data_IF_440310732724
#
_entry.id   IF_440310732724
#
_cell.length_a   1.000
_cell.length_b   1.000
_cell.length_c   1.000
_cell.angle_alpha   90.00
_cell.angle_beta   90.00
_cell.angle_gamma   90.00
#
_symmetry.space_group_name_H-M   'P 1'
#
loop_
_entity.id
_entity.type
_entity.pdbx_description
1 polymer ?
#
# COMPACT_ATOMS: atom_id res chain seq x y z
N UNK A 1 -33.26 22.10 56.04
CA UNK A 1 -33.24 23.48 55.21
C UNK A 1 -32.35 24.59 55.24
N UNK A 2 -31.46 24.01 54.79
CA UNK A 2 -29.89 24.95 55.42
C UNK A 2 -28.54 24.92 54.41
N UNK A 3 -29.03 24.41 52.76
CA UNK A 3 -27.76 24.58 51.73
C UNK A 3 -28.53 25.50 50.15
N UNK A 4 -28.46 26.37 50.71
CA UNK A 4 -29.23 27.66 49.79
C UNK A 4 -28.69 28.96 49.73
N UNK A 5 -27.57 28.76 50.95
CA UNK A 5 -27.35 30.45 51.29
C UNK A 5 -25.79 30.43 51.31
N UNK A 6 -25.21 29.84 50.25
CA UNK A 6 -23.45 29.72 50.33
C UNK A 6 -23.20 30.10 48.89
N UNK A 7 -24.08 30.19 47.92
CA UNK A 7 -23.78 30.62 46.13
C UNK A 7 -23.75 31.74 45.89
N UNK A 8 -24.20 32.49 46.79
CA UNK A 8 -24.09 34.19 46.18
C UNK A 8 -23.01 35.07 47.03
N UNK A 9 -21.96 34.57 47.64
CA UNK A 9 -21.17 35.36 48.01
C UNK A 9 -19.36 35.36 47.35
N UNK A 10 -19.48 34.43 46.34
CA UNK A 10 -17.92 34.55 45.85
C UNK A 10 -17.76 35.44 44.32
N UNK A 11 -18.95 36.08 43.53
CA UNK A 11 -18.91 36.82 42.56
C UNK A 11 -18.91 37.88 42.39
N UNK A 12 -18.71 38.86 43.54
CA UNK A 12 -18.55 40.19 43.45
C UNK A 12 -17.47 40.77 43.84
N UNK A 13 -16.18 40.28 43.71
CA UNK A 13 -14.68 40.68 44.27
C UNK A 13 -13.86 40.61 43.35
N UNK A 14 -13.58 41.16 41.79
CA UNK A 14 -11.99 41.46 41.07
C UNK A 14 -12.60 42.77 40.14
N UNK A 15 -13.66 43.35 40.41
CA UNK A 15 -13.58 44.90 39.66
C UNK A 15 -13.30 45.89 40.40
N UNK A 16 -12.03 46.31 40.11
CA UNK A 16 -11.64 47.65 40.81
C UNK A 16 -10.11 47.28 40.71
N UNK A 17 -9.70 48.16 39.89
CA UNK A 17 -8.30 48.37 39.86
C UNK A 17 -7.55 48.83 38.25
N UNK A 18 -8.13 50.27 38.19
CA UNK A 18 -7.69 51.25 37.79
C UNK A 18 -7.05 52.75 38.34
N UNK A 19 -6.02 53.23 37.77
CA UNK A 19 -5.54 54.27 38.10
C UNK A 19 -4.26 54.91 39.02
N UNK A 20 -3.13 54.31 38.35
CA UNK A 20 -2.21 56.01 38.89
C UNK A 20 -1.01 55.90 37.92
N UNK A 21 -0.22 56.57 37.20
CA UNK A 21 0.75 56.51 36.92
C UNK A 21 1.43 57.23 35.18
N UNK A 22 1.03 58.32 35.27
CA UNK A 22 1.35 59.28 34.00
C UNK A 22 3.00 59.84 34.07
N UNK A 23 3.38 59.84 32.98
CA UNK A 23 4.47 60.38 32.36
C UNK A 23 5.14 60.34 31.11
N UNK A 24 4.59 61.03 30.83
CA UNK A 24 4.40 61.67 28.98
C UNK A 24 5.93 61.68 29.03
N UNK A 25 6.72 61.70 27.64
CA UNK A 25 7.43 62.17 26.96
C UNK A 25 7.39 61.54 25.26
N UNK A 26 7.20 62.37 24.48
CA UNK A 26 6.99 62.24 22.61
C UNK A 26 7.97 61.81 22.15
N UNK A 27 8.19 60.91 21.55
CA UNK A 27 8.85 60.84 19.99
C UNK A 27 8.67 59.96 19.39
N UNK A 28 8.47 60.17 17.67
CA UNK A 28 7.92 59.23 16.42
C UNK A 28 8.59 57.63 16.56
N UNK A 29 7.79 57.04 15.79
CA UNK A 29 8.28 55.66 14.79
C UNK A 29 8.05 54.49 15.14
N UNK A 30 7.73 53.65 13.94
CA UNK A 30 7.46 52.23 14.19
C UNK A 30 6.57 51.41 14.76
N UNK A 31 5.83 51.22 14.22
CA UNK A 31 4.85 49.96 14.18
C UNK A 31 5.81 48.59 14.20
N UNK A 32 6.30 48.10 14.87
CA UNK A 32 6.43 46.57 14.76
C UNK A 32 5.68 45.49 15.68
N UNK A 33 4.73 45.24 14.97
CA UNK A 33 3.78 43.91 15.06
C UNK A 33 4.63 42.65 15.08
N UNK A 34 4.82 42.28 15.98
CA UNK A 34 5.79 41.05 16.37
C UNK A 34 4.61 40.54 16.00
N UNK A 35 3.88 39.60 15.40
CA UNK A 35 3.26 38.44 15.28
C UNK A 35 4.60 37.88 15.46
N UNK A 36 4.10 36.63 16.75
CA UNK A 36 4.86 35.50 16.78
C UNK A 36 3.86 34.26 16.56
N UNK A 37 3.92 34.59 14.99
CA UNK A 37 2.55 33.47 14.25
C UNK A 37 3.95 32.25 14.55
N UNK A 38 4.04 31.08 15.17
CA UNK A 38 4.33 29.56 14.75
C UNK A 38 3.74 29.34 13.43
N UNK A 39 5.22 29.72 12.38
CA UNK A 39 4.53 29.33 10.99
C UNK A 39 5.14 27.49 11.28
N UNK A 40 3.62 26.90 11.04
CA UNK A 40 3.00 26.11 10.56
C UNK A 40 3.71 26.09 9.43
N UNK A 41 5.08 25.07 8.96
CA UNK A 41 5.95 24.92 8.35
C UNK A 41 4.42 24.46 7.03
N UNK A 42 4.63 24.95 5.70
CA UNK A 42 3.80 24.30 4.59
C UNK A 42 4.09 23.15 4.16
N UNK A 43 2.62 22.59 3.82
CA UNK A 43 2.74 21.05 3.14
C UNK A 43 2.81 20.57 2.42
N UNK A 44 3.70 19.80 1.84
CA UNK A 44 3.70 18.48 0.37
C UNK A 44 2.37 18.10 1.10
N UNK A 45 1.60 18.31 -0.51
CA UNK A 45 0.41 17.36 -0.90
C UNK A 45 0.76 15.86 -1.56
N UNK A 46 0.63 15.26 -0.78
CA UNK A 46 0.38 13.41 -1.15
C UNK A 46 -1.02 13.24 -1.53
N UNK A 47 -0.85 12.54 -2.87
CA UNK A 47 -2.62 12.03 -2.78
C UNK A 47 -2.64 10.77 -3.16
N UNK A 48 -3.36 9.57 -3.26
CA UNK A 48 -3.55 8.41 -3.85
C UNK A 48 -4.84 8.02 -4.32
N UNK A 49 -4.78 6.86 -5.06
CA UNK A 49 -6.53 6.22 -5.40
C UNK A 49 -6.32 5.30 -5.07
N UNK A 50 -7.50 4.25 -4.76
CA UNK A 50 -7.09 2.63 -4.62
C UNK A 50 -8.53 2.34 -3.78
N UNK A 51 -8.64 1.03 -3.70
CA UNK A 51 -10.29 0.51 -3.25
C UNK A 51 -10.49 0.29 -1.79
N UNK A 52 -11.29 1.84 -1.36
CA UNK A 52 -11.13 1.94 -0.05
C UNK A 52 -12.76 1.36 0.53
N UNK A 53 -13.62 0.29 -0.64
CA UNK A 53 -14.48 -0.33 -0.66
C UNK A 53 -14.58 -1.28 -1.52
N UNK A 54 -15.50 -2.12 -1.37
CA UNK A 54 -15.85 -3.39 -2.51
C UNK A 54 -14.47 -4.58 -2.27
N UNK A 55 -14.38 -5.36 -3.26
CA UNK A 55 -13.78 -6.58 -3.41
C UNK A 55 -12.04 -6.41 -2.85
N UNK A 56 -12.04 -5.06 -2.89
CA UNK A 56 -10.26 -5.23 -2.62
C UNK A 56 -9.96 -4.38 -1.35
N UNK A 57 -10.96 -3.66 -0.76
CA UNK A 57 -11.06 -3.25 0.48
C UNK A 57 -9.72 -2.93 1.64
N UNK A 58 -9.36 -4.20 1.93
CA UNK A 58 -8.34 -4.47 2.77
C UNK A 58 -7.04 -3.63 2.25
N UNK A 59 -6.66 -3.68 0.86
CA UNK A 59 -5.39 -2.94 0.49
C UNK A 59 -5.68 -1.92 0.90
N UNK A 60 -6.63 -0.81 -0.27
CA UNK A 60 -6.49 0.37 0.25
C UNK A 60 -6.95 1.13 1.62
N UNK A 61 -7.27 -0.11 2.16
CA UNK A 61 -7.59 1.14 3.74
C UNK A 61 -5.81 0.68 4.32
N UNK A 62 -5.61 -0.57 4.16
CA UNK A 62 -4.30 -1.03 4.63
C UNK A 62 -3.02 0.09 4.03
N UNK A 63 -2.86 0.51 2.98
CA UNK A 63 -2.33 1.48 2.14
C UNK A 63 -2.58 2.85 2.55
N UNK A 64 -3.66 3.37 3.12
CA UNK A 64 -4.50 4.49 3.56
C UNK A 64 -3.79 4.85 5.15
N UNK A 65 -3.79 3.58 5.54
CA UNK A 65 -3.38 3.62 7.17
C UNK A 65 -1.84 3.32 6.86
N UNK A 66 -0.85 3.17 6.70
CA UNK A 66 0.36 2.91 6.49
C UNK A 66 1.17 4.19 5.95
N UNK A 67 0.52 4.57 4.98
CA UNK A 67 0.72 6.09 4.36
C UNK A 67 0.30 7.38 5.69
N UNK A 68 -0.87 6.86 6.00
CA UNK A 68 -1.28 8.11 7.34
C UNK A 68 -0.43 7.89 8.53
N UNK A 69 -0.11 6.96 9.08
CA UNK A 69 1.06 6.59 10.27
C UNK A 69 2.16 7.35 9.89
N UNK A 70 3.06 7.01 8.53
CA UNK A 70 3.88 7.59 7.71
C UNK A 70 4.35 9.02 7.92
N UNK A 71 2.88 9.37 7.66
CA UNK A 71 2.59 11.15 8.17
C UNK A 71 2.66 11.75 8.85
N UNK A 72 2.27 11.10 10.23
CA UNK A 72 1.80 11.60 11.47
C UNK A 72 3.13 11.30 12.32
N UNK A 73 3.93 10.73 11.84
CA UNK A 73 5.25 10.47 12.83
C UNK A 73 6.56 11.51 11.68
N UNK A 74 6.28 11.66 10.67
CA UNK A 74 6.98 12.43 10.04
C UNK A 74 6.93 13.96 10.19
N UNK A 75 5.12 14.12 10.44
CA UNK A 75 4.78 15.67 10.82
C UNK A 75 5.79 16.00 12.42
N UNK A 76 5.41 14.90 13.29
CA UNK A 76 5.52 15.10 14.63
C UNK A 76 7.20 15.06 14.86
N UNK A 77 8.18 15.12 13.59
CA UNK A 77 9.32 14.89 14.01
C UNK A 77 9.73 16.53 13.65
N UNK A 78 9.06 17.37 12.78
CA UNK A 78 9.39 18.61 12.67
C UNK A 78 10.27 18.89 11.29
N UNK A 79 10.11 19.38 10.64
CA UNK A 79 11.14 20.07 9.15
C UNK A 79 10.37 19.41 7.57
N UNK A 80 10.34 18.63 7.37
CA UNK A 80 9.23 18.45 6.21
C UNK A 80 8.04 17.97 6.51
N UNK A 81 7.12 18.57 5.73
CA UNK A 81 5.31 18.22 6.65
C UNK A 81 4.70 17.49 5.61
N UNK A 82 3.73 16.43 5.64
CA UNK A 82 2.70 16.33 4.90
C UNK A 82 1.29 16.10 5.05
N UNK A 83 0.45 16.40 4.17
CA UNK A 83 -0.69 16.51 3.92
C UNK A 83 -0.90 14.97 3.09
N UNK A 84 -1.92 14.40 3.81
CA UNK A 84 -2.55 13.02 2.89
C UNK A 84 -3.94 12.78 2.61
N UNK A 85 -4.04 12.42 1.57
CA UNK A 85 -5.60 12.37 0.96
C UNK A 85 -5.46 11.27 -0.21
N UNK A 86 -6.34 10.40 0.38
CA UNK A 86 -6.88 9.15 -0.46
C UNK A 86 -8.42 9.15 -0.74
N UNK A 87 -8.36 8.60 -2.09
CA UNK A 87 -10.04 8.75 -2.90
C UNK A 87 -9.94 7.02 -3.45
N UNK A 88 -11.39 7.13 -3.10
CA UNK A 88 -12.07 5.43 -3.65
C UNK A 88 -12.06 5.52 -5.22
N UNK A 89 -11.45 4.45 -5.40
CA UNK A 89 -11.47 3.74 -6.47
C UNK A 89 -12.41 2.43 -6.98
N UNK A 90 -12.50 1.86 -5.54
CA UNK A 90 -13.45 1.07 -5.84
C UNK A 90 -12.77 -0.53 -6.89
N UNK A 91 -11.94 0.22 -7.13
CA UNK A 91 -10.94 -1.48 -8.17
C UNK A 91 -11.44 -0.86 -9.41
N UNK A 92 -11.75 -0.27 -9.64
CA UNK A 92 -11.94 0.44 -11.16
C UNK A 92 -11.51 1.29 -11.80
N UNK A 93 -11.14 1.65 -12.98
CA UNK A 93 -10.05 1.78 -13.77
C UNK A 93 -10.76 3.54 -14.08
N UNK A 94 -12.11 3.39 -14.52
CA UNK A 94 -13.03 4.86 -14.60
C UNK A 94 -13.55 5.53 -13.30
N UNK A 95 -13.50 4.86 -12.79
CA UNK A 95 -13.45 5.51 -11.18
C UNK A 95 -12.15 6.13 -10.34
N UNK A 96 -11.01 5.26 -10.57
CA UNK A 96 -9.67 5.79 -10.52
C UNK A 96 -9.16 6.80 -11.11
N UNK A 97 -9.72 7.29 -12.48
CA UNK A 97 -9.47 8.64 -13.49
C UNK A 97 -10.49 9.87 -12.62
N UNK A 98 -11.52 9.46 -12.21
CA UNK A 98 -12.42 10.45 -11.62
C UNK A 98 -11.96 10.94 -9.99
N UNK A 99 -11.45 9.88 -9.57
CA UNK A 99 -10.52 10.37 -8.14
C UNK A 99 -9.24 11.10 -8.18
N UNK A 100 -8.69 10.74 -9.54
CA UNK A 100 -7.47 11.30 -9.50
C UNK A 100 -7.82 12.60 -9.84
N UNK A 101 -8.60 12.59 -10.58
CA UNK A 101 -9.20 13.98 -11.20
C UNK A 101 -9.23 15.04 -9.78
N UNK A 102 -9.87 14.47 -8.59
CA UNK A 102 -10.62 14.96 -7.45
C UNK A 102 -9.51 15.65 -6.59
N UNK A 103 -7.98 14.59 -6.55
CA UNK A 103 -6.71 15.08 -6.00
C UNK A 103 -6.01 15.76 -6.83
N UNK A 104 -6.50 16.23 -8.05
CA UNK A 104 -5.81 17.18 -9.04
C UNK A 104 -6.36 18.43 -8.69
N UNK A 105 -7.33 18.77 -8.46
CA UNK A 105 -8.49 19.83 -8.48
C UNK A 105 -8.13 19.95 -6.60
N UNK A 106 -7.64 19.33 -5.37
CA UNK A 106 -7.23 19.21 -4.38
C UNK A 106 -5.49 20.08 -4.12
N UNK A 107 -4.93 20.09 -5.48
CA UNK A 107 -3.60 20.50 -5.81
C UNK A 107 -2.75 19.38 -5.14
N UNK A 108 -2.66 17.98 -5.38
CA UNK A 108 -1.98 17.02 -5.09
C UNK A 108 -0.34 17.34 -5.86
N UNK A 109 0.44 16.93 -5.16
CA UNK A 109 1.86 17.53 -5.74
C UNK A 109 2.73 16.31 -5.69
N UNK A 110 2.37 15.35 -4.83
CA UNK A 110 3.22 13.73 -5.08
C UNK A 110 2.24 12.84 -4.94
N UNK A 111 2.47 11.61 -5.71
CA UNK A 111 0.91 10.47 -6.16
C UNK A 111 1.11 9.24 -5.50
N UNK A 112 0.72 8.44 -4.63
CA UNK A 112 1.22 7.18 -4.21
C UNK A 112 0.34 6.20 -5.15
N UNK A 113 0.00 7.06 -6.55
CA UNK A 113 -0.93 5.91 -7.79
C UNK A 113 -2.05 5.45 -7.23
N UNK A 114 -2.55 4.63 -8.02
CA UNK A 114 -3.33 3.44 -7.83
C UNK A 114 -2.76 2.19 -6.93
N UNK A 115 -3.51 1.66 -6.12
CA UNK A 115 -3.51 0.49 -4.96
C UNK A 115 -3.21 -0.97 -6.18
N UNK A 116 -3.82 -1.09 -7.15
CA UNK A 116 -4.21 -2.20 -7.72
C UNK A 116 -3.89 -2.14 -9.19
N UNK A 117 -3.22 -3.14 -9.73
CA UNK A 117 -2.77 -2.74 -11.00
C UNK A 117 -3.65 -1.62 -12.36
N UNK A 118 -4.62 -2.95 -12.19
CA UNK A 118 -5.78 -2.22 -13.14
C UNK A 118 -6.19 -0.51 -13.03
N UNK A 119 -6.97 -0.34 -11.75
CA UNK A 119 -6.67 1.35 -11.68
C UNK A 119 -5.26 2.22 -12.35
N UNK A 120 -3.93 1.29 -11.59
CA UNK A 120 -3.13 2.18 -11.36
C UNK A 120 -2.25 2.50 -12.69
N UNK A 121 -2.44 1.55 -14.11
CA UNK A 121 -2.09 1.83 -15.28
C UNK A 121 -3.15 3.13 -16.09
N UNK A 122 -4.20 3.53 -15.35
CA UNK A 122 -5.27 4.06 -15.64
C UNK A 122 -4.66 5.93 -15.23
N UNK A 123 -3.77 5.95 -13.82
CA UNK A 123 -3.52 6.69 -13.21
C UNK A 123 -2.40 7.58 -13.46
N UNK A 124 -1.33 6.13 -13.74
CA UNK A 124 -0.15 6.42 -14.35
C UNK A 124 0.02 6.95 -15.48
N UNK A 125 -1.18 6.54 -16.60
CA UNK A 125 -1.16 7.96 -17.81
C UNK A 125 -1.45 9.23 -17.48
N UNK A 126 -2.48 9.56 -16.40
CA UNK A 126 -2.74 10.92 -16.03
C UNK A 126 -1.49 11.48 -14.81
N UNK A 127 -0.63 10.81 -14.23
CA UNK A 127 0.40 11.34 -13.75
C UNK A 127 0.93 11.39 -14.59
N UNK A 128 1.69 10.89 -16.02
CA UNK A 128 2.46 10.85 -16.77
C UNK A 128 2.19 12.12 -17.38
N UNK A 129 1.19 12.42 -18.20
CA UNK A 129 0.66 13.63 -18.89
C UNK A 129 0.66 14.94 -18.16
N UNK A 130 0.33 15.12 -17.00
CA UNK A 130 -0.12 16.04 -15.68
C UNK A 130 1.47 16.49 -14.99
N UNK A 131 2.71 15.68 -15.39
CA UNK A 131 3.95 15.30 -14.59
C UNK A 131 3.76 15.88 -12.78
N UNK A 132 2.73 14.52 -12.59
CA UNK A 132 2.61 14.92 -11.13
C UNK A 132 3.92 13.25 -10.58
N UNK A 133 5.05 13.24 -10.42
CA UNK A 133 5.53 12.34 -9.82
C UNK A 133 4.86 11.05 -9.04
N UNK A 134 4.30 10.32 -9.61
CA UNK A 134 4.21 9.49 -8.74
C UNK A 134 5.35 7.65 -8.58
N UNK A 135 4.62 7.47 -6.79
CA UNK A 135 5.36 6.10 -6.44
C UNK A 135 4.54 5.54 -6.43
N UNK A 136 4.19 4.03 -6.75
CA UNK A 136 3.03 3.39 -6.62
C UNK A 136 3.46 2.37 -5.43
N UNK A 137 2.62 1.83 -4.21
CA UNK A 137 3.16 0.73 -2.71
C UNK A 137 3.25 -0.22 -3.85
N UNK A 138 2.14 -0.55 -4.43
CA UNK A 138 1.62 -2.29 -4.88
C UNK A 138 1.03 -2.57 -6.13
N UNK A 139 1.04 -1.72 -6.83
CA UNK A 139 0.77 -1.89 -8.82
C UNK A 139 2.17 -2.41 -9.42
N UNK A 140 1.82 -3.74 -8.98
CA UNK A 140 3.18 -4.67 -9.76
C UNK A 140 3.10 -4.57 -11.71
N UNK A 141 2.12 -4.09 -11.80
CA UNK A 141 2.18 -4.00 -13.54
C UNK A 141 3.32 -3.56 -14.30
N UNK A 142 3.47 -4.13 -15.08
CA UNK A 142 4.89 -3.27 -15.65
C UNK A 142 4.20 -2.29 -16.48
N UNK A 143 3.27 -2.20 -17.23
CA UNK A 143 2.51 -1.82 -18.23
C UNK A 143 2.46 -0.12 -16.45
N UNK A 144 2.42 0.23 -15.74
CA UNK A 144 2.20 1.47 -14.56
C UNK A 144 3.70 1.99 -15.17
N UNK A 145 4.68 1.41 -15.40
CA UNK A 145 6.14 1.89 -15.24
C UNK A 145 6.47 2.82 -16.74
N UNK A 146 6.03 1.42 -17.90
CA UNK A 146 6.49 1.14 -19.45
C UNK A 146 6.03 2.59 -19.91
N UNK A 147 6.99 3.40 -20.38
CA UNK A 147 6.87 4.49 -21.05
C UNK A 147 6.77 5.84 -20.46
N UNK A 148 7.07 5.43 -18.92
CA UNK A 148 6.66 6.75 -18.30
C UNK A 148 8.05 6.83 -17.55
N UNK A 149 8.40 8.12 -17.34
CA UNK A 149 9.78 8.82 -16.60
C UNK A 149 9.68 8.96 -15.37
N UNK A 150 8.09 9.47 -14.76
CA UNK A 150 8.04 9.30 -13.56
C UNK A 150 7.17 9.03 -12.69
N UNK A 151 6.28 7.69 -13.50
CA UNK A 151 6.22 6.90 -12.30
C UNK A 151 6.89 5.34 -11.98
N UNK A 152 7.32 5.47 -10.72
CA UNK A 152 7.89 4.30 -10.21
C UNK A 152 6.69 3.47 -9.11
N UNK A 153 7.63 2.20 -8.71
CA UNK A 153 6.88 1.38 -7.87
C UNK A 153 7.91 1.06 -6.71
N UNK A 154 7.35 0.80 -5.57
CA UNK A 154 7.75 0.87 -4.11
C UNK A 154 7.71 -1.15 -4.21
N UNK A 155 6.74 -1.37 -4.72
CA UNK A 155 6.45 -3.14 -5.19
C UNK A 155 7.47 -3.86 -5.89
N UNK A 156 7.47 -4.82 -5.79
CA UNK A 156 8.57 -5.45 -7.03
C UNK A 156 7.22 -5.82 -8.27
N UNK A 157 7.98 -5.92 -9.47
CA UNK A 157 7.16 -6.23 -10.58
C UNK A 157 6.34 -7.82 -10.69
N UNK A 158 5.55 -7.82 -11.31
CA UNK A 158 4.60 -8.65 -11.57
C UNK A 158 5.82 -10.05 -12.11
N UNK A 159 6.51 -9.35 -13.29
CA UNK A 159 7.08 -10.79 -13.85
C UNK A 159 8.33 -11.51 -12.89
N UNK A 160 8.53 -10.70 -11.79
CA UNK A 160 9.42 -11.53 -10.76
C UNK A 160 8.54 -12.41 -9.97
N UNK A 161 7.35 -12.21 -9.77
CA UNK A 161 6.40 -12.86 -8.83
C UNK A 161 6.58 -14.62 -9.47
N UNK A 162 6.15 -14.58 -11.06
CA UNK A 162 5.33 -15.49 -11.72
C UNK A 162 6.44 -16.82 -11.91
N UNK A 163 7.74 -15.80 -12.08
CA UNK A 163 9.06 -16.46 -12.49
C UNK A 163 9.44 -17.00 -11.03
N UNK A 164 9.77 -16.31 -10.24
CA UNK A 164 10.18 -16.72 -8.64
C UNK A 164 9.26 -17.82 -8.00
N UNK A 165 7.77 -17.98 -8.53
CA UNK A 165 6.85 -18.55 -7.58
C UNK A 165 6.97 -19.94 -8.86
N UNK A 166 7.22 -20.17 -10.15
CA UNK A 166 7.72 -21.09 -10.64
C UNK A 166 8.70 -21.82 -10.60
N UNK A 167 10.42 -21.10 -10.22
CA UNK A 167 11.80 -21.35 -9.87
C UNK A 167 11.06 -22.03 -8.11
N UNK A 168 10.94 -21.58 -7.36
CA UNK A 168 10.38 -21.80 -5.83
C UNK A 168 9.90 -23.19 -6.01
N UNK A 169 8.85 -23.55 -5.94
CA UNK A 169 7.99 -24.88 -6.84
C UNK A 169 8.88 -25.61 -6.96
N UNK A 170 10.01 -25.48 -8.23
CA UNK A 170 10.35 -26.58 -8.66
C UNK A 170 11.83 -26.79 -8.06
N UNK A 171 12.49 -25.83 -7.53
CA UNK A 171 13.55 -26.03 -6.94
C UNK A 171 13.28 -26.86 -5.42
N UNK A 172 12.44 -26.85 -4.90
CA UNK A 172 11.41 -27.01 -3.27
C UNK A 172 10.55 -28.39 -3.85
N UNK A 173 10.42 -28.74 -5.57
CA UNK A 173 9.49 -29.98 -5.42
C UNK A 173 8.24 -29.67 -4.87
N UNK A 174 7.81 -28.52 -4.64
CA UNK A 174 6.42 -28.53 -4.04
C UNK A 174 5.41 -29.35 -4.73
N UNK A 175 5.34 -29.75 -5.76
CA UNK A 175 4.00 -30.10 -6.49
C UNK A 175 4.46 -31.29 -7.82
N UNK A 176 3.97 -32.20 -7.84
CA UNK A 176 3.93 -32.87 -9.18
C UNK A 176 3.53 -32.91 -10.27
N UNK A 177 2.17 -32.31 -10.06
CA UNK A 177 1.02 -31.99 -10.93
C UNK A 177 -0.03 -30.71 -10.33
N UNK A 178 0.28 -29.62 -11.28
CA UNK A 178 0.10 -28.01 -10.95
C UNK A 178 -0.96 -27.86 -11.91
N UNK A 179 -2.18 -27.12 -11.11
CA UNK A 179 -3.52 -26.82 -12.04
C UNK A 179 -3.08 -24.85 -11.24
N UNK A 180 -3.49 -23.94 -12.54
CA UNK A 180 -3.58 -22.64 -12.47
C UNK A 180 -4.94 -22.52 -12.19
N UNK A 181 -5.19 -21.50 -11.58
CA UNK A 181 -6.79 -20.66 -11.76
C UNK A 181 -6.03 -19.47 -11.25
N UNK A 182 -6.68 -18.74 -12.95
CA UNK A 182 -6.21 -17.17 -12.41
C UNK A 182 -7.41 -16.48 -13.21
N UNK A 183 -7.43 -15.02 -12.95
CA UNK A 183 -8.29 -14.10 -13.35
C UNK A 183 -7.95 -13.12 -14.53
N UNK A 184 -8.93 -13.51 -16.30
CA UNK A 184 -8.18 -13.31 -17.02
C UNK A 184 -8.43 -12.42 -18.02
N UNK A 185 -9.41 -11.42 -17.19
CA UNK A 185 -9.58 -10.21 -17.06
C UNK A 185 -9.18 -9.00 -16.53
N UNK A 186 -7.89 -9.40 -15.76
CA UNK A 186 -7.29 -8.56 -14.92
C UNK A 186 -5.88 -8.66 -15.30
N UNK A 187 -5.43 -7.75 -15.02
CA UNK A 187 -3.83 -7.38 -15.97
C UNK A 187 -2.81 -8.28 -15.14
N UNK A 188 -2.67 -8.00 -13.58
CA UNK A 188 -2.21 -8.21 -12.66
C UNK A 188 -2.02 -10.08 -12.75
N UNK A 189 -2.94 -10.43 -12.46
CA UNK A 189 -3.26 -11.86 -12.99
C UNK A 189 -2.56 -12.86 -13.68
N UNK A 190 -3.21 -12.13 -15.46
CA UNK A 190 -2.70 -12.78 -16.57
C UNK A 190 -1.64 -12.54 -16.62
N UNK A 191 -0.74 -11.29 -16.17
CA UNK A 191 0.57 -11.02 -16.37
C UNK A 191 1.29 -11.67 -15.62
N UNK A 192 1.29 -12.38 -14.35
CA UNK A 192 1.85 -13.10 -13.45
C UNK A 192 1.81 -14.73 -13.99
N UNK A 193 0.74 -14.65 -14.29
CA UNK A 193 -0.33 -16.34 -14.95
C UNK A 193 1.40 -16.68 -16.30
N UNK A 194 1.24 -15.69 -17.30
CA UNK A 194 2.24 -15.50 -18.37
C UNK A 194 3.71 -15.99 -18.07
N UNK A 195 4.11 -15.30 -16.47
CA UNK A 195 5.39 -15.57 -16.47
C UNK A 195 5.71 -16.83 -15.69
N UNK A 196 4.57 -17.18 -15.25
CA UNK A 196 4.70 -18.55 -14.23
C UNK A 196 4.57 -19.67 -15.36
N UNK A 197 3.94 -19.50 -16.36
CA UNK A 197 3.92 -20.33 -17.26
C UNK A 197 5.06 -20.66 -18.68
N UNK A 198 6.02 -19.16 -18.54
CA UNK A 198 6.91 -19.47 -19.41
C UNK A 198 8.42 -19.95 -18.04
N UNK A 199 8.10 -19.93 -17.40
CA UNK A 199 9.27 -20.08 -16.73
C UNK A 199 8.87 -21.85 -16.32
N UNK A 200 7.57 -21.91 -15.99
CA UNK A 200 7.32 -23.78 -15.72
C UNK A 200 7.98 -24.89 -16.76
N UNK A 201 7.75 -23.98 -17.73
CA UNK A 201 8.23 -25.08 -19.42
C UNK A 201 9.56 -25.38 -19.21
N UNK A 202 10.52 -23.89 -18.73
CA UNK A 202 12.04 -23.89 -18.56
C UNK A 202 12.48 -24.72 -17.22
N UNK A 203 11.66 -24.65 -16.06
CA UNK A 203 11.88 -25.86 -15.31
C UNK A 203 11.08 -27.31 -15.37
N UNK A 204 10.64 -27.59 -16.41
CA UNK A 204 9.89 -28.93 -16.45
C UNK A 204 8.38 -29.31 -15.53
N UNK A 205 8.33 -27.93 -14.80
CA UNK A 205 6.79 -28.32 -13.85
C UNK A 205 5.68 -28.86 -14.88
N UNK A 206 5.04 -29.50 -14.40
CA UNK A 206 4.02 -30.42 -15.07
C UNK A 206 2.59 -29.50 -14.86
N UNK A 207 2.16 -28.80 -15.73
CA UNK A 207 1.18 -27.97 -15.42
C UNK A 207 -0.16 -28.88 -16.33
N UNK A 208 -1.34 -29.63 -15.18
CA UNK A 208 -2.05 -30.87 -15.81
C UNK A 208 -3.50 -29.79 -16.20
N UNK A 209 -3.76 -28.63 -15.28
CA UNK A 209 -4.93 -27.72 -15.56
C UNK A 209 -5.06 -26.37 -15.48
N UNK A 210 -5.53 -25.69 -16.48
CA UNK A 210 -5.62 -24.24 -16.57
C UNK A 210 -6.89 -23.40 -16.62
N UNK A 211 -7.30 -23.13 -16.11
CA UNK A 211 -8.64 -22.86 -15.52
C UNK A 211 -8.75 -21.16 -15.74
N UNK A 212 -10.19 -20.65 -15.86
CA UNK A 212 -10.08 -18.95 -15.86
C UNK A 212 -11.03 -18.60 -14.81
N UNK A 213 -11.58 -17.37 -14.66
CA UNK A 213 -12.29 -17.10 -14.36
C UNK A 213 -12.66 -15.16 -14.50
N UNK A 214 -13.24 -14.97 -14.52
CA UNK A 214 -13.37 -13.36 -15.01
C UNK A 214 -14.63 -12.46 -13.41
N UNK A 215 -14.52 -10.77 -13.60
CA UNK A 215 -14.95 -10.54 -12.19
C UNK A 215 -16.47 -11.30 -12.41
N UNK A 216 -17.16 -11.53 -13.06
CA UNK A 216 -18.53 -12.07 -13.34
C UNK A 216 -18.61 -13.36 -12.54
N UNK A 217 -18.12 -13.61 -12.64
CA UNK A 217 -17.89 -15.49 -12.14
C UNK A 217 -17.40 -15.17 -11.28
N UNK A 218 -16.58 -14.74 -10.08
CA UNK A 218 -16.02 -14.51 -8.95
C UNK A 218 -16.52 -14.99 -7.73
N UNK A 219 -17.41 -15.65 -8.05
CA UNK A 219 -18.15 -16.51 -7.28
C UNK A 219 -18.33 -18.08 -7.11
N UNK A 220 -18.14 -18.76 -7.80
CA UNK A 220 -18.44 -19.94 -8.02
C UNK A 220 -17.27 -20.82 -8.61
N UNK A 221 -15.94 -21.75 -7.73
CA UNK A 221 -14.81 -22.07 -8.60
C UNK A 221 -15.45 -23.42 -8.50
N UNK A 222 -16.28 -24.45 -8.13
CA UNK A 222 -16.64 -25.84 -8.33
C UNK A 222 -15.97 -26.13 -9.69
N UNK A 223 -16.12 -25.45 -10.85
CA UNK A 223 -15.92 -26.28 -11.93
C UNK A 223 -14.19 -26.52 -12.24
N UNK A 224 -13.65 -24.68 -11.95
CA UNK A 224 -12.29 -24.99 -11.70
C UNK A 224 -11.23 -26.01 -10.83
N UNK A 225 -12.05 -25.88 -9.43
CA UNK A 225 -11.42 -27.09 -8.81
C UNK A 225 -11.79 -28.33 -9.30
N UNK A 226 -12.90 -28.52 -9.99
CA UNK A 226 -13.68 -30.32 -10.60
C UNK A 226 -12.49 -30.35 -11.18
N UNK A 227 -12.19 -29.57 -12.34
CA UNK A 227 -11.07 -29.95 -13.59
C UNK A 227 -9.61 -30.01 -12.63
N UNK A 228 -8.86 -29.14 -12.29
CA UNK A 228 -7.90 -29.71 -11.19
C UNK A 228 -8.11 -30.82 -10.81
N UNK A 229 -8.67 -31.35 -9.76
CA UNK A 229 -9.17 -32.36 -9.19
C UNK A 229 -9.10 -33.99 -9.93
N UNK A 230 -9.68 -33.57 -11.01
CA UNK A 230 -9.88 -35.15 -12.14
C UNK A 230 -8.70 -34.69 -12.87
N UNK A 231 -7.82 -33.79 -13.10
CA UNK A 231 -6.54 -34.15 -13.53
C UNK A 231 -5.25 -34.78 -12.31
N UNK A 232 -5.98 -34.57 -10.87
CA UNK A 232 -4.88 -35.34 -10.14
C UNK A 232 -4.19 -34.16 -9.52
N UNK A 233 -4.16 -33.18 -10.03
CA UNK A 233 -3.25 -32.15 -9.22
C UNK A 233 -3.31 -31.91 -7.87
N UNK A 234 -1.57 -32.32 -7.37
CA UNK A 234 -1.39 -32.11 -5.87
C UNK A 234 -1.29 -30.12 -5.63
N UNK A 235 -0.63 -29.59 -6.03
CA UNK A 235 -0.82 -28.21 -6.02
C UNK A 235 -1.73 -27.38 -7.02
N UNK A 236 -2.27 -26.10 -6.77
CA UNK A 236 -3.05 -25.54 -7.28
C UNK A 236 -2.40 -24.29 -7.00
N UNK A 237 -1.79 -23.25 -8.16
CA UNK A 237 -1.35 -21.86 -8.70
C UNK A 237 -2.29 -21.16 -8.25
N UNK A 238 -2.19 -19.59 -7.71
CA UNK A 238 -3.35 -18.93 -7.07
C UNK A 238 -2.82 -17.55 -8.14
N UNK A 239 -2.40 -16.99 -8.99
CA UNK A 239 -1.91 -16.01 -8.78
C UNK A 239 -2.90 -14.50 -8.95
N UNK A 240 -3.57 -14.67 -7.74
CA UNK A 240 -5.25 -14.11 -7.52
C UNK A 240 -5.39 -12.77 -6.15
N UNK A 241 -6.43 -12.61 -6.20
CA UNK A 241 -6.60 -12.00 -5.27
C UNK A 241 -6.91 -12.84 -3.89
N UNK A 242 -7.08 -11.91 -2.68
CA UNK A 242 -7.61 -12.69 -1.47
C UNK A 242 -8.78 -13.34 -1.36
N UNK A 243 -9.68 -12.70 -1.83
CA UNK A 243 -11.30 -12.65 -2.28
C UNK A 243 -11.88 -14.07 -2.62
N UNK A 244 -11.34 -14.32 -4.39
CA UNK A 244 -11.16 -15.41 -5.17
C UNK A 244 -10.91 -16.81 -4.12
N UNK A 245 -9.72 -16.29 -3.54
CA UNK A 245 -8.50 -17.18 -3.04
C UNK A 245 -9.49 -17.57 -1.97
N UNK A 246 -10.11 -17.05 -1.03
CA UNK A 246 -10.93 -17.16 -0.06
C UNK A 246 -12.21 -18.04 0.13
N UNK A 247 -12.60 -18.29 -0.97
CA UNK A 247 -13.60 -18.58 -2.26
C UNK A 247 -13.17 -20.71 -2.59
N UNK A 248 -12.24 -20.27 -2.77
CA UNK A 248 -11.95 -21.52 -3.70
C UNK A 248 -11.14 -22.58 -2.25
N UNK A 249 -10.76 -22.03 -1.35
CA UNK A 249 -9.98 -22.79 -0.38
C UNK A 249 -11.32 -23.57 0.28
N UNK A 250 -12.24 -22.44 0.54
CA UNK A 250 -13.49 -22.87 1.02
C UNK A 250 -14.42 -24.42 -0.02
N UNK A 251 -14.21 -23.85 -0.94
CA UNK A 251 -14.82 -24.67 -1.71
C UNK A 251 -14.20 -25.98 -2.09
N UNK A 252 -12.75 -25.93 -1.89
CA UNK A 252 -12.15 -27.08 -2.11
C UNK A 252 -12.12 -27.83 -0.93
N UNK A 253 -12.40 -26.97 -0.07
CA UNK A 253 -12.56 -27.93 1.98
C UNK A 253 -13.86 -29.10 1.17
N UNK A 254 -14.70 -28.14 0.98
CA UNK A 254 -15.96 -29.01 0.89
C UNK A 254 -15.78 -29.87 -0.39
N UNK A 255 -15.09 -29.82 -1.22
CA UNK A 255 -15.22 -30.72 -2.01
C UNK A 255 -14.42 -32.12 -1.62
N UNK A 256 -14.13 -32.02 -0.16
CA UNK A 256 -13.03 -32.81 0.22
C UNK A 256 -11.65 -33.21 -1.01
N UNK A 257 -11.04 -32.09 -1.60
CA UNK A 257 -10.00 -31.59 -2.41
C UNK A 257 -9.23 -31.24 -1.60
N UNK A 258 -7.96 -31.77 -1.19
CA UNK A 258 -7.17 -30.78 -0.71
C UNK A 258 -5.21 -30.77 -0.97
N UNK A 259 -5.36 -30.07 -1.94
CA UNK A 259 -3.96 -29.66 -2.67
C UNK A 259 -3.01 -28.72 -2.27
N UNK A 260 -1.55 -28.85 -2.00
CA UNK A 260 -0.98 -27.78 -1.45
C UNK A 260 -1.43 -26.50 -2.41
N UNK A 261 -1.66 -24.79 -1.51
CA UNK A 261 -2.00 -24.22 -1.92
C UNK A 261 -0.56 -22.87 -2.25
N UNK A 262 -0.34 -22.56 -3.38
CA UNK A 262 0.96 -21.51 -3.45
C UNK A 262 0.35 -20.38 -4.20
N UNK A 263 -0.16 -19.30 -3.80
CA UNK A 263 -0.30 -17.87 -3.97
C UNK A 263 1.01 -16.84 -4.55
N UNK A 264 0.19 -16.31 -4.84
CA UNK A 264 1.23 -14.59 -4.67
C UNK A 264 1.05 -13.63 -3.74
N UNK A 265 1.22 -12.27 -3.86
CA UNK A 265 1.20 -11.34 -2.92
C UNK A 265 -0.31 -10.62 -2.43
N UNK A 266 -1.01 -11.09 -3.96
CA UNK A 266 -2.43 -10.77 -4.17
C UNK A 266 -3.30 -11.60 -2.60
N UNK A 267 -2.48 -12.39 -2.02
CA UNK A 267 -3.09 -13.42 -1.14
C UNK A 267 -2.85 -12.92 0.37
N UNK A 268 -2.06 -11.38 0.63
CA UNK A 268 -2.09 -11.10 1.72
C UNK A 268 -3.30 -10.46 2.21
N UNK A 269 -3.32 -10.54 3.58
CA UNK A 269 -4.68 -9.68 4.43
C UNK A 269 -5.85 -10.86 4.11
N UNK A 270 -5.75 -12.37 3.82
CA UNK A 270 -6.43 -13.17 3.72
C UNK A 270 -6.67 -13.77 5.06
N UNK A 271 -6.21 -13.52 6.37
CA UNK A 271 -6.47 -13.49 7.51
C UNK A 271 -7.07 -12.47 8.06
N UNK A 272 -7.02 -11.58 7.76
CA UNK A 272 -7.96 -9.95 8.63
C UNK A 272 -9.17 -10.21 7.30
N UNK A 273 -9.50 -11.40 6.39
CA UNK A 273 -10.79 -10.95 5.56
C UNK A 273 -12.10 -11.61 6.72
N UNK A 274 -13.30 -10.93 6.96
CA UNK A 274 -14.15 -10.56 8.04
C UNK A 274 -14.57 -12.09 7.17
N UNK A 275 -15.22 -13.32 8.26
CA UNK A 275 -15.87 -13.86 8.04
C UNK A 275 -15.40 -15.56 7.42
N UNK A 276 -14.09 -15.40 7.40
CA UNK A 276 -12.74 -16.63 6.51
C UNK A 276 -12.62 -16.99 8.24
N UNK A 277 -12.99 -18.26 7.87
CA UNK A 277 -12.03 -19.17 8.44
C UNK A 277 -10.45 -19.85 8.36
N UNK A 278 -9.89 -18.94 8.93
CA UNK A 278 -8.63 -18.55 8.77
C UNK A 278 -7.72 -19.63 8.49
N UNK A 279 -7.82 -21.13 9.30
CA UNK A 279 -7.62 -22.50 9.10
C UNK A 279 -7.26 -23.27 8.28
N UNK A 280 -8.15 -22.71 7.11
CA UNK A 280 -8.35 -23.07 5.68
C UNK A 280 -7.34 -22.63 4.86
N UNK A 281 -6.70 -21.37 5.43
CA UNK A 281 -5.37 -20.90 5.11
C UNK A 281 -4.40 -21.64 5.54
N UNK A 282 -4.19 -22.01 6.39
CA UNK A 282 -2.70 -23.03 7.20
C UNK A 282 -2.36 -24.04 5.84
N UNK A 283 -1.07 -23.58 5.72
CA UNK A 283 -0.44 -24.33 4.49
C UNK A 283 -0.03 -24.02 3.65
N UNK A 284 -0.82 -22.34 3.36
CA UNK A 284 -1.05 -21.70 1.91
C UNK A 284 0.74 -21.21 1.89
N UNK A 285 1.35 -21.04 1.10
CA UNK A 285 2.35 -20.68 0.97
C UNK A 285 2.02 -19.43 -0.32
N UNK A 286 2.89 -18.15 -0.47
CA UNK A 286 3.02 -17.14 -1.18
C UNK A 286 4.41 -16.28 -1.00
N UNK A 287 4.06 -15.82 -1.76
CA UNK A 287 5.07 -14.26 -2.21
C UNK A 287 5.07 -13.03 -1.59
N UNK A 288 5.40 -12.65 -0.31
CA UNK A 288 5.00 -11.10 -0.04
C UNK A 288 6.02 -10.93 0.58
N UNK A 289 6.65 -9.39 0.60
CA UNK A 289 8.11 -8.79 1.06
C UNK A 289 8.00 -8.61 2.61
N UNK A 290 7.12 -8.60 2.87
CA UNK A 290 6.83 -8.30 4.71
C UNK A 290 6.08 -9.32 5.49
N UNK A 291 6.22 -9.38 6.77
CA UNK A 291 5.95 -10.04 7.16
C UNK A 291 5.62 -9.40 8.64
N UNK A 292 4.41 -8.90 9.51
CA UNK A 292 4.15 -8.21 10.80
C UNK A 292 4.40 -9.44 11.98
N UNK A 293 4.56 -10.49 11.82
CA UNK A 293 5.58 -11.14 13.18
C UNK A 293 7.08 -11.03 13.26
N UNK A 294 7.55 -10.43 12.03
CA UNK A 294 9.33 -10.33 12.23
C UNK A 294 9.33 -9.64 13.86
N UNK A 295 10.85 -9.83 14.03
CA UNK A 295 11.31 -9.85 15.37
C UNK A 295 12.17 -8.71 15.28
N UNK A 296 12.23 -7.92 14.04
CA UNK A 296 13.38 -7.02 14.20
C UNK A 296 12.66 -5.64 14.40
N UNK A 297 13.38 -4.87 14.88
CA UNK A 297 12.55 -3.60 15.90
C UNK A 297 11.87 -2.38 14.99
N UNK A 298 12.54 -2.35 13.90
CA UNK A 298 11.35 -1.54 12.87
C UNK A 298 10.53 -2.29 12.67
N UNK A 299 10.00 -3.21 12.56
CA UNK A 299 8.63 -4.05 11.95
C UNK A 299 7.82 -4.01 13.54
N UNK A 300 8.52 -4.33 14.66
CA UNK A 300 7.73 -4.47 15.92
C UNK A 300 7.45 -3.27 16.12
N UNK A 301 7.82 -2.04 16.02
CA UNK A 301 7.56 -0.42 15.87
C UNK A 301 6.23 -0.33 15.21
N UNK A 302 6.62 -0.32 14.26
CA UNK A 302 5.73 -0.18 12.95
C UNK A 302 3.98 -0.94 13.23
N UNK A 303 4.04 -2.43 13.52
CA UNK A 303 3.07 -2.98 14.01
C UNK A 303 2.26 -2.66 15.11
N UNK A 304 2.86 -2.22 16.17
CA UNK A 304 2.73 -1.76 17.40
C UNK A 304 1.91 -0.18 17.31
N UNK A 305 2.74 1.09 16.65
CA UNK A 305 1.67 2.11 16.06
C UNK A 305 0.74 1.72 15.36
N UNK A 306 0.93 0.97 14.21
CA UNK A 306 -0.56 0.80 13.39
C UNK A 306 -1.39 0.23 14.33
N UNK A 307 -1.73 -0.95 15.10
CA UNK A 307 -2.19 -1.32 15.80
C UNK A 307 -2.80 -0.62 17.21
N UNK A 308 -2.14 -0.09 17.80
CA UNK A 308 -2.46 1.20 18.41
C UNK A 308 -3.80 2.47 17.92
N UNK A 309 -3.18 2.89 16.10
CA UNK A 309 -4.08 4.02 15.74
C UNK A 309 -5.15 3.26 14.90
N UNK A 310 -4.81 1.70 14.48
CA UNK A 310 -6.19 2.00 13.67
C UNK A 310 -6.94 0.55 13.96
N UNK A 311 -6.46 -0.05 14.99
CA UNK A 311 -6.93 -1.54 15.56
C UNK A 311 -6.82 -2.35 14.76
N UNK A 312 -6.18 -2.81 13.49
CA UNK A 312 -5.61 -4.07 12.85
C UNK A 312 -4.38 -4.40 12.65
N UNK A 313 -4.27 -5.42 12.49
CA UNK A 313 -2.98 -5.81 11.67
C UNK A 313 -2.23 -5.49 10.39
N UNK A 314 -1.03 -4.56 10.36
CA UNK A 314 -0.54 -4.39 9.02
C UNK A 314 -0.25 -5.35 8.26
N UNK A 315 -0.41 -5.28 6.88
CA UNK A 315 -0.30 -6.01 5.72
C UNK A 315 0.68 -5.47 4.84
N UNK A 316 1.65 -6.49 3.63
CA UNK A 316 2.70 -5.53 2.85
C UNK A 316 2.05 -4.23 2.42
N UNK A 317 0.49 -4.07 1.68
CA UNK A 317 0.35 -3.25 1.60
C UNK A 317 0.30 -1.87 2.53
N UNK A 318 0.00 -1.83 4.09
CA UNK A 318 0.65 -0.79 4.57
C UNK A 318 1.95 -0.64 4.66
N UNK A 319 2.67 -1.66 4.81
CA UNK A 319 3.90 -1.40 4.90
C UNK A 319 4.96 -1.07 3.71
N UNK A 320 4.34 -1.11 2.00
CA UNK A 320 5.03 -0.55 1.14
C UNK A 320 4.53 0.72 1.04
N UNK A 321 3.04 1.04 1.68
CA UNK A 321 2.74 2.43 1.61
C UNK A 321 3.41 3.47 2.80
N UNK A 322 3.75 2.96 3.63
CA UNK A 322 4.97 3.48 4.77
C UNK A 322 5.68 3.65 4.12
N UNK A 323 6.52 2.77 3.74
CA UNK A 323 7.84 2.81 2.81
C UNK A 323 8.03 4.06 1.60
N UNK A 324 6.50 4.51 1.07
CA UNK A 324 6.45 4.96 0.05
C UNK A 324 6.71 6.65 0.58
N UNK A 325 6.06 6.60 1.53
CA UNK A 325 6.13 8.59 2.53
C UNK A 325 7.48 8.66 2.92
N UNK A 326 8.15 7.33 3.26
CA UNK A 326 9.32 7.77 3.96
C UNK A 326 10.84 7.96 2.81
N UNK A 327 10.28 6.99 1.25
CA UNK A 327 10.99 7.55 0.50
C UNK A 327 10.86 9.00 -0.12
N UNK A 328 9.47 9.54 -0.48
CA UNK A 328 9.18 10.92 -0.45
C UNK A 328 10.06 11.69 0.33
N UNK A 329 9.95 11.53 1.54
CA UNK A 329 10.77 12.32 2.58
C UNK A 329 12.20 12.68 2.26
N UNK A 330 12.68 11.11 2.10
CA UNK A 330 14.25 11.05 2.11
C UNK A 330 14.81 12.01 0.37
N UNK A 331 13.87 11.63 -0.37
CA UNK A 331 13.64 12.40 -1.74
C UNK A 331 13.89 13.86 -1.72
N UNK A 332 12.71 15.08 -0.86
CA UNK A 332 12.33 15.92 -0.67
C UNK A 332 13.71 16.53 0.31
N UNK A 333 13.95 15.88 1.21
CA UNK A 333 15.84 15.95 2.34
C UNK A 333 16.60 16.17 0.68
N UNK A 334 16.78 15.15 0.22
CA UNK A 334 17.99 14.87 -0.63
C UNK A 334 18.18 16.14 -2.06
N UNK A 335 16.76 16.62 -2.13
CA UNK A 335 17.10 17.42 -3.58
C UNK A 335 16.73 18.99 -2.88
N UNK A 336 15.86 19.07 -1.80
CA UNK A 336 15.76 20.48 -0.84
C UNK A 336 14.85 21.01 -1.58
N UNK A 337 14.18 20.05 -1.84
CA UNK A 337 12.34 20.59 -2.55
C UNK A 337 12.06 21.53 -1.24
N UNK A 338 11.06 22.09 -1.77
CA UNK A 338 9.86 22.65 -0.66
C UNK A 338 8.61 22.76 -1.03
N UNK A 339 7.63 23.25 -0.41
CA UNK A 339 6.23 22.75 -0.55
C UNK A 339 5.33 23.94 -1.71
N UNK A 340 6.18 25.17 -1.86
CA UNK A 340 5.91 25.80 -2.55
C UNK A 340 5.77 25.83 -4.16
N UNK A 341 6.76 24.61 -4.33
CA UNK A 341 6.97 24.17 -5.64
C UNK A 341 6.07 24.03 -6.27
N UNK A 342 5.61 24.08 -7.78
CA UNK A 342 4.60 23.29 -8.43
C UNK A 342 4.96 22.02 -8.64
N UNK A 343 3.51 21.03 -8.79
CA UNK A 343 3.86 19.76 -8.97
C UNK A 343 4.95 19.27 -10.32
N UNK A 344 5.09 19.70 -11.22
CA UNK A 344 5.69 19.99 -12.69
C UNK A 344 7.49 19.94 -12.28
N UNK A 345 7.50 21.33 -11.27
CA UNK A 345 8.83 21.15 -10.67
C UNK A 345 9.61 19.62 -10.18
N UNK A 346 8.10 19.88 -9.10
CA UNK A 346 8.56 18.68 -8.10
C UNK A 346 9.00 17.50 -8.61
N UNK A 347 7.65 17.31 -9.34
CA UNK A 347 7.96 15.99 -10.48
C UNK A 347 9.35 15.76 -11.13
N UNK A 348 9.69 17.01 -11.78
CA UNK A 348 11.58 16.58 -12.45
C UNK A 348 12.47 16.69 -11.47
N UNK A 349 12.39 17.47 -10.25
CA UNK A 349 13.62 17.11 -9.48
C UNK A 349 13.38 15.44 -8.59
N UNK A 350 12.10 14.78 -8.32
CA UNK A 350 11.93 13.56 -7.97
C UNK A 350 12.36 12.64 -8.83
N UNK A 351 12.23 12.96 -10.05
CA UNK A 351 13.01 11.75 -11.61
C UNK A 351 14.25 12.14 -11.41
N UNK A 352 15.50 12.93 -10.86
CA UNK A 352 16.59 12.96 -10.87
C UNK A 352 17.38 12.50 -9.80
N UNK A 353 16.20 12.50 -8.29
CA UNK A 353 16.52 12.23 -7.38
C UNK A 353 16.48 10.54 -6.64
N UNK A 354 15.25 10.10 -7.10
CA UNK A 354 14.74 8.80 -6.87
C UNK A 354 16.18 7.55 -7.00
N UNK A 355 16.74 7.69 -8.49
CA UNK A 355 17.60 6.84 -9.28
C UNK A 355 19.02 6.82 -8.38
N UNK A 356 19.37 7.86 -7.53
CA UNK A 356 20.96 8.17 -6.64
C UNK A 356 20.43 7.96 -5.10
N UNK A 357 18.92 7.82 -5.53
CA UNK A 357 18.91 7.33 -3.34
C UNK A 357 19.21 5.72 -3.50
N UNK A 358 19.89 5.69 -1.86
CA UNK A 358 19.25 4.13 -1.24
C UNK A 358 18.63 4.54 -0.29
N UNK A 359 17.45 3.31 0.38
CA UNK A 359 16.51 3.67 1.34
C UNK A 359 16.51 2.21 1.48
N UNK A 360 16.16 2.43 3.30
CA UNK A 360 15.85 1.26 4.35
C UNK A 360 14.95 1.33 4.91
N UNK A 361 13.89 0.40 4.41
CA UNK A 361 12.39 0.68 5.05
C UNK A 361 12.08 -0.23 5.29
N UNK A 362 10.70 -0.92 5.62
CA UNK A 362 10.08 -2.33 6.14
C UNK A 362 10.41 -3.28 5.13
N UNK A 363 10.29 -2.87 3.85
CA UNK A 363 9.65 -3.96 3.00
C UNK A 363 11.11 -4.30 2.37
N UNK A 364 12.33 -3.70 2.94
CA UNK A 364 13.56 -3.68 1.92
C UNK A 364 14.81 -3.15 2.27
N UNK A 365 15.78 -3.48 2.35
CA UNK A 365 17.17 -2.65 2.69
C UNK A 365 17.89 -2.54 1.34
N UNK A 366 19.03 -1.20 1.92
CA UNK A 366 19.31 -1.02 0.07
C UNK A 366 18.50 -1.01 -1.21
N UNK A 367 17.48 -0.24 -0.73
CA UNK A 367 16.41 -0.15 -2.08
C UNK A 367 16.99 0.73 -2.69
N UNK A 368 16.80 0.55 -4.29
CA UNK A 368 17.43 1.90 -5.44
C UNK A 368 16.17 1.62 -5.88
N UNK A 369 16.22 2.37 -6.95
CA UNK A 369 15.26 2.86 -8.25
C UNK A 369 16.21 3.11 -9.46
N UNK A 370 15.89 2.59 -10.49
CA UNK A 370 16.48 2.90 -11.98
C UNK A 370 15.48 3.54 -12.65
N UNK A 371 16.46 3.93 -13.93
CA UNK A 371 15.64 5.33 -14.37
C UNK A 371 14.40 4.91 -15.57
N UNK A 372 13.76 4.00 -15.15
CA UNK A 372 12.59 3.27 -15.61
C UNK A 372 11.63 3.31 -14.54
N UNK A 373 11.72 3.35 -13.15
CA UNK A 373 11.11 3.45 -11.89
C UNK A 373 10.76 1.94 -11.74
N UNK A 374 11.37 0.99 -11.89
CA UNK A 374 11.76 -0.30 -11.52
C UNK A 374 12.42 -0.20 -10.14
N UNK A 375 12.01 -0.93 -9.04
CA UNK A 375 13.01 -1.02 -7.34
C UNK A 375 13.31 -2.33 -7.59
N UNK A 376 14.87 -1.84 -7.01
CA UNK A 376 15.75 -3.53 -6.84
C UNK A 376 15.48 -4.33 -5.53
N UNK A 377 14.07 -4.41 -5.47
CA UNK A 377 13.68 -5.75 -4.50
C UNK A 377 13.18 -7.08 -5.32
N UNK A 378 13.14 -7.86 -4.32
CA UNK A 378 12.49 -9.15 -4.38
C UNK A 378 11.48 -9.96 -3.92
N UNK A 379 10.52 -10.86 -4.60
CA UNK A 379 9.67 -11.19 -3.73
C UNK A 379 10.24 -11.89 -2.19
N UNK A 380 9.94 -12.10 -1.11
CA UNK A 380 10.14 -13.31 -0.19
C UNK A 380 9.22 -14.27 -0.11
N UNK A 381 9.67 -15.60 0.36
CA UNK A 381 8.46 -16.58 0.37
C UNK A 381 8.23 -16.90 1.95
N UNK A 382 6.38 -16.78 1.93
CA UNK A 382 5.83 -17.09 3.41
C UNK A 382 5.21 -18.29 3.05
N UNK A 383 4.97 -18.65 4.38
CA UNK A 383 4.11 -20.08 5.02
C UNK A 383 3.17 -19.45 5.76
N UNK A 384 1.46 -19.57 5.53
CA UNK A 384 0.81 -19.51 6.76
C UNK A 384 0.70 -20.83 7.54
N UNK A 385 1.25 -20.53 8.95
CA UNK A 385 1.48 -21.38 10.32
C UNK A 385 0.54 -20.90 11.40
N UNK A 386 -0.04 -21.58 11.93
CA UNK A 386 -0.99 -21.22 13.00
C UNK A 386 -1.22 -19.75 13.35
N UNK A 387 -1.93 -19.31 12.19
CA UNK A 387 -2.62 -17.94 11.59
C UNK A 387 -1.70 -16.90 12.07
N UNK A 388 -0.66 -17.05 11.03
CA UNK A 388 0.63 -16.16 11.47
C UNK A 388 1.48 -16.55 9.70
N UNK A 389 1.80 -15.59 9.02
CA UNK A 389 2.76 -15.54 7.68
C UNK A 389 4.28 -15.90 8.61
N UNK A 390 4.94 -17.02 8.09
CA UNK A 390 6.31 -17.45 8.55
C UNK A 390 7.25 -17.31 7.11
N UNK A 391 8.41 -16.93 7.25
CA UNK A 391 9.34 -17.15 6.30
C UNK A 391 9.43 -18.33 5.82
N UNK A 392 9.53 -18.76 4.43
CA UNK A 392 10.26 -20.23 4.34
C UNK A 392 11.42 -20.07 3.88
#
# INVERSE_FOLDING_TARGET
MMKKALSLFLAAAMCAGMLAGCGGGADTNEATNGDSGESTAAAFKIGGTGPLTGDAAIYGNAVKNGAQLAVDEINAEGGVQFELKMEDDENDPEKAVSAYNALKDWGVQLSLSSVTSKPAEATATENFADRIFALTPSASSTAVTEGKDNVFQMCFADPNQGTASAEYIADNQLGTKIAVIYKNDDVYSSGIYEKFKAEAETKGLNIVSTTTFTSSSATDFSVQLGEAKAAGADLLFLPIYYQPASLILQQAKSMGYAPKFFGVDGMDGILTLEGFDTSLAEGVMLLTPFNADAEDEKTQSFVTKYKEQFGDVPNQFAADAYDCVYAYKAAIEASGATPDMSAEELCDLMIQTFPTLTFDGLTGEGVTWDSTGAVSKSPKGMVIQNGAYVGM
#
